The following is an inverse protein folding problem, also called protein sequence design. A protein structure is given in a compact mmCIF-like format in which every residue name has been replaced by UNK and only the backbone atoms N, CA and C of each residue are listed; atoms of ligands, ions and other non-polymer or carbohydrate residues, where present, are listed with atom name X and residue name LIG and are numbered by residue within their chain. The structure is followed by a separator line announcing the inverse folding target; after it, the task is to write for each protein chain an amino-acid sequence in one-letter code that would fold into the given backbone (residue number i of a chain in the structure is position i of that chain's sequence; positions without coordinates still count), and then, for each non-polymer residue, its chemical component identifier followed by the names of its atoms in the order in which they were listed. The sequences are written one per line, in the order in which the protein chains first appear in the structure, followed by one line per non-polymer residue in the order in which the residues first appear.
data_IF_183895900381
#
_entry.id   IF_183895900381
#
_cell.length_a   1.000
_cell.length_b   1.000
_cell.length_c   1.000
_cell.angle_alpha   90.00
_cell.angle_beta   90.00
_cell.angle_gamma   90.00
#
_symmetry.space_group_name_H-M   'P 1'
#
loop_
_entity.id
_entity.type
_entity.pdbx_description
1 polymer ?
#
# COMPACT_ATOMS: atom_id res chain seq x y z
N UNK A 1 -0.15 -4.12 15.24
CA UNK A 1 -0.44 -5.38 14.10
C UNK A 1 -1.05 -4.22 12.82
N UNK A 2 -0.20 -4.52 11.73
CA UNK A 2 -0.85 -3.15 10.54
C UNK A 2 -2.40 -3.32 10.72
N UNK A 3 -3.04 -2.31 10.75
CA UNK A 3 -4.61 -1.47 10.69
C UNK A 3 -4.68 -1.38 9.04
N UNK A 4 -5.48 -1.79 8.74
CA UNK A 4 -6.02 -1.13 7.08
C UNK A 4 -7.32 0.06 7.13
N UNK A 5 -7.72 0.78 6.18
CA UNK A 5 -9.16 1.33 6.51
C UNK A 5 -9.34 1.81 4.98
N UNK A 6 -10.68 1.65 4.55
CA UNK A 6 -10.91 2.05 3.58
C UNK A 6 -11.70 3.71 3.66
N UNK A 7 -11.28 4.67 3.04
CA UNK A 7 -11.64 5.28 3.15
C UNK A 7 -12.49 5.94 2.46
N UNK A 8 -12.55 5.57 0.55
CA UNK A 8 -13.65 5.72 -0.57
C UNK A 8 -12.80 4.33 -1.35
N UNK A 9 -14.20 4.29 -2.20
CA UNK A 9 -13.81 3.39 -3.71
C UNK A 9 -12.52 3.75 -4.30
N UNK A 10 -11.37 4.74 -3.81
CA UNK A 10 -10.17 5.06 -4.32
C UNK A 10 -8.84 5.30 -3.74
N UNK A 11 -9.31 5.18 -2.03
CA UNK A 11 -8.55 5.69 -0.90
C UNK A 11 -8.48 4.74 0.06
N UNK A 12 -7.54 4.03 0.22
CA UNK A 12 -6.84 2.89 1.34
C UNK A 12 -6.31 3.53 2.09
N UNK A 13 -6.09 3.53 3.95
CA UNK A 13 -5.17 3.84 4.36
C UNK A 13 -4.40 2.48 4.91
N UNK A 14 -3.29 2.66 5.46
CA UNK A 14 -2.50 1.62 5.27
C UNK A 14 -1.65 1.66 6.74
N UNK A 15 -1.21 1.68 8.08
CA UNK A 15 -0.29 1.91 9.24
C UNK A 15 0.91 0.57 8.64
N UNK A 16 1.55 1.24 8.30
CA UNK A 16 3.11 0.77 7.64
C UNK A 16 3.83 1.09 8.96
N UNK A 17 5.07 -0.37 9.51
CA UNK A 17 5.77 -0.14 10.83
C UNK A 17 7.43 -0.37 9.95
N UNK A 18 8.44 0.74 10.35
CA UNK A 18 10.14 0.04 9.85
C UNK A 18 10.61 -0.69 10.49
N UNK A 19 10.28 -2.11 10.68
CA UNK A 19 10.94 -2.98 11.37
C UNK A 19 12.32 -3.25 11.62
N UNK A 20 12.62 -2.11 10.52
CA UNK A 20 14.22 -2.73 9.98
C UNK A 20 15.27 -1.80 10.96
N UNK A 21 16.56 -2.17 10.51
CA UNK A 21 17.59 -0.52 11.44
C UNK A 21 17.89 0.30 10.55
N UNK A 22 17.63 0.47 9.58
CA UNK A 22 17.80 2.03 8.61
C UNK A 22 16.72 2.17 8.60
N UNK A 23 16.65 3.80 8.12
CA UNK A 23 15.22 4.16 7.37
C UNK A 23 15.33 4.23 6.06
N UNK A 24 13.79 4.09 5.80
CA UNK A 24 13.19 3.38 4.46
C UNK A 24 12.19 4.77 3.84
N UNK A 25 12.95 5.21 2.28
CA UNK A 25 12.02 6.16 0.92
C UNK A 25 10.60 5.06 0.88
N UNK A 26 9.66 5.20 0.57
CA UNK A 26 8.85 4.32 -0.08
C UNK A 26 8.44 5.32 -1.31
N UNK A 27 8.74 4.60 -2.97
CA UNK A 27 8.73 4.96 -4.28
C UNK A 27 7.93 5.04 -5.05
N UNK A 28 7.45 3.23 -4.84
CA UNK A 28 6.10 2.63 -5.77
C UNK A 28 5.28 1.59 -5.05
N UNK A 29 4.15 1.65 -5.47
CA UNK A 29 3.15 0.69 -4.85
C UNK A 29 2.22 0.27 -5.96
N UNK A 30 2.15 -1.12 -5.74
CA UNK A 30 0.77 -1.98 -6.90
C UNK A 30 0.10 -2.31 -5.56
N UNK A 31 -1.77 -2.16 -6.35
CA UNK A 31 -2.76 -2.73 -5.05
C UNK A 31 -3.05 -3.76 -6.00
N UNK A 32 -3.51 -5.04 -5.87
CA UNK A 32 -4.21 -5.82 -5.98
C UNK A 32 -5.18 -6.50 -5.56
N UNK A 33 -6.54 -7.12 -6.52
CA UNK A 33 -7.08 -7.61 -5.35
C UNK A 33 -6.77 -9.42 -5.56
N UNK A 34 -7.43 -10.04 -4.26
CA UNK A 34 -7.29 -11.15 -3.67
C UNK A 34 -7.93 -11.80 -4.89
N UNK A 35 -9.14 -11.80 -4.86
CA UNK A 35 -9.93 -12.55 -5.88
C UNK A 35 -9.62 -12.86 -7.68
N UNK A 36 -8.55 -12.62 -7.69
CA UNK A 36 -7.76 -13.70 -9.07
C UNK A 36 -8.26 -12.93 -10.33
N UNK A 37 -9.32 -11.65 -10.10
CA UNK A 37 -9.52 -11.38 -11.49
C UNK A 37 -8.54 -10.55 -12.30
N UNK A 38 -6.98 -10.33 -11.37
CA UNK A 38 -5.86 -9.95 -12.40
C UNK A 38 -5.91 -8.18 -12.30
N UNK A 39 -6.97 -7.63 -11.85
CA UNK A 39 -7.35 -6.01 -11.24
C UNK A 39 -6.54 -5.37 -10.58
N UNK A 40 -5.12 -4.93 -11.24
CA UNK A 40 -4.35 -4.18 -10.29
C UNK A 40 -3.74 -2.49 -10.79
N UNK A 41 -3.56 -2.19 -10.03
CA UNK A 41 -3.17 -0.89 -10.15
C UNK A 41 -1.75 -0.57 -9.71
N UNK A 42 -0.68 0.59 -10.45
CA UNK A 42 0.33 0.39 -9.96
C UNK A 42 0.83 2.14 -10.20
N UNK A 43 1.58 2.12 -9.40
CA UNK A 43 1.98 3.60 -9.26
C UNK A 43 3.69 3.87 -9.01
N UNK A 44 4.03 4.17 -10.19
CA UNK A 44 5.59 3.81 -9.97
C UNK A 44 6.25 4.52 -9.94
N UNK A 45 5.88 6.04 -9.99
CA UNK A 45 6.10 7.63 -9.42
C UNK A 45 5.44 8.16 -8.66
N UNK A 46 5.75 7.34 -7.39
CA UNK A 46 5.00 7.66 -6.11
C UNK A 46 6.26 8.46 -4.76
N UNK A 47 5.91 9.72 -4.56
CA UNK A 47 6.20 10.08 -3.17
C UNK A 47 5.57 9.78 -2.39
N UNK A 48 6.20 8.61 -1.89
CA UNK A 48 5.80 8.37 -0.46
C UNK A 48 6.92 8.17 0.66
N UNK A 49 6.20 8.02 1.53
CA UNK A 49 6.73 8.76 3.19
C UNK A 49 8.58 8.60 3.10
N UNK A 50 8.71 8.94 4.22
CA UNK A 50 10.52 8.27 4.34
C UNK A 50 10.07 7.81 6.13
N UNK A 51 10.30 6.87 6.41
CA UNK A 51 10.17 5.90 7.99
C UNK A 51 11.83 5.77 8.49
N UNK A 52 11.66 6.29 9.23
CA UNK A 52 12.87 5.81 10.66
C UNK A 52 12.54 4.71 11.38
N UNK A 53 14.01 3.82 11.44
CA UNK A 53 13.37 2.37 12.23
C UNK A 53 12.84 2.94 13.64
N UNK A 54 11.56 1.83 13.56
CA UNK A 54 10.47 1.66 14.64
C UNK A 54 9.45 3.12 14.24
N UNK A 55 9.25 3.71 13.21
CA UNK A 55 8.43 4.46 13.37
C UNK A 55 7.36 3.65 12.65
N UNK A 56 5.87 4.60 13.02
CA UNK A 56 4.19 3.29 12.54
C UNK A 56 4.19 5.03 11.24
N UNK A 57 3.85 5.04 10.29
CA UNK A 57 3.41 5.87 9.22
C UNK A 57 1.80 5.29 9.13
N UNK A 58 1.04 6.13 8.86
CA UNK A 58 -0.50 5.96 7.84
C UNK A 58 -0.05 6.50 6.15
N UNK A 59 -0.23 5.47 5.74
CA UNK A 59 0.10 5.84 4.16
C UNK A 59 -0.91 5.24 3.30
N UNK A 60 -1.69 6.18 2.80
CA UNK A 60 -2.97 6.52 1.82
C UNK A 60 -2.02 5.89 0.65
N UNK A 61 -2.94 4.59 0.29
CA UNK A 61 -2.94 4.10 -1.51
C UNK A 61 -4.09 4.86 -2.40
N UNK A 62 -3.95 5.96 -3.34
CA UNK A 62 -4.85 6.14 -3.79
C UNK A 62 -5.07 5.29 -5.25
N UNK A 63 -5.98 5.63 -5.89
CA UNK A 63 -6.05 4.98 -7.38
C UNK A 63 -6.82 5.69 -7.89
N UNK A 64 -6.92 5.25 -9.44
CA UNK A 64 -7.50 6.14 -10.11
C UNK A 64 -9.01 6.27 -10.44
N UNK A 65 -9.30 4.89 -9.71
CA UNK A 65 -10.93 4.53 -9.94
C UNK A 65 -10.90 3.98 -11.21
N UNK A 66 -10.30 3.65 -12.50
CA UNK A 66 -10.83 3.26 -13.28
C UNK A 66 -11.16 1.63 -13.82
N UNK A 67 -9.64 0.86 -14.06
CA UNK A 67 -10.28 -0.69 -14.31
C UNK A 67 -10.66 -1.22 -12.74
N UNK A 68 -9.73 -0.88 -11.86
CA UNK A 68 -9.73 -1.48 -10.24
C UNK A 68 -10.72 -0.03 -8.82
N UNK A 69 -10.93 -0.77 -8.68
CA UNK A 69 -11.87 -0.19 -7.34
C UNK A 69 -11.52 -0.66 -6.19
N UNK A 70 -11.67 -0.14 -4.92
CA UNK A 70 -11.73 -0.69 -3.74
C UNK A 70 -13.16 -0.89 -3.21
N UNK A 71 -13.74 -1.76 -2.42
CA UNK A 71 -14.66 -2.48 -2.55
C UNK A 71 -14.56 -2.99 -0.98
N UNK A 72 -15.63 -2.29 0.23
CA UNK A 72 -15.78 -2.71 1.35
C UNK A 72 -15.54 -4.58 1.59
N UNK A 73 -15.14 -4.88 2.75
CA UNK A 73 -14.90 -6.28 3.18
C UNK A 73 -14.09 -6.98 2.20
N UNK A 74 -13.43 -7.00 1.39
CA UNK A 74 -12.90 -7.32 0.21
C UNK A 74 -11.15 -7.33 0.76
N UNK A 75 -10.27 -7.97 0.40
CA UNK A 75 -8.98 -8.34 0.66
C UNK A 75 -8.37 -8.46 -0.94
N UNK A 76 -7.01 -7.31 -0.29
CA UNK A 76 -6.42 -6.73 -1.19
C UNK A 76 -4.82 -6.90 -0.70
N UNK A 77 -4.12 -7.48 -2.07
CA UNK A 77 -2.61 -7.54 -1.83
C UNK A 77 -1.69 -6.04 -2.04
N UNK A 78 -1.44 -5.24 -1.37
CA UNK A 78 -0.31 -4.24 -1.58
C UNK A 78 0.91 -4.35 -1.07
N UNK A 79 1.43 -4.46 -2.50
CA UNK A 79 3.23 -4.18 -2.47
C UNK A 79 3.60 -2.50 -2.36
N UNK A 80 4.56 -2.41 -1.60
CA UNK A 80 5.15 -0.83 -1.61
C UNK A 80 7.02 -1.14 -1.75
N UNK A 81 7.14 -1.00 -2.84
CA UNK A 81 8.71 -1.09 -3.25
C UNK A 81 9.51 0.48 -2.61
N UNK A 82 10.62 0.39 -1.99
CA UNK A 82 11.25 1.18 -1.64
C UNK A 82 12.10 1.61 -2.18
N UNK A 83 13.14 2.82 -2.36
CA UNK A 83 13.95 3.54 -2.74
C UNK A 83 15.30 2.54 -3.20
N UNK A 84 15.80 1.77 -2.40
CA UNK A 84 16.29 0.61 -2.65
C UNK A 84 16.12 -0.47 -3.37
N UNK A 85 15.02 -0.27 -4.53
CA UNK A 85 14.17 -0.99 -4.89
C UNK A 85 13.90 -2.54 -4.21
N UNK A 86 13.33 -2.58 -2.88
CA UNK A 86 13.21 -4.00 -1.78
C UNK A 86 11.62 -3.88 -1.81
N UNK A 87 10.87 -4.35 -2.22
CA UNK A 87 9.52 -4.62 -2.78
C UNK A 87 8.89 -5.14 -0.58
N UNK A 88 7.81 -4.57 -0.13
CA UNK A 88 7.22 -5.09 0.81
C UNK A 88 6.08 -5.63 0.49
N UNK A 89 5.21 -6.60 0.89
CA UNK A 89 3.97 -6.99 0.43
C UNK A 89 2.62 -7.29 1.70
N UNK A 90 2.05 -6.31 1.66
CA UNK A 90 0.88 -6.16 2.81
C UNK A 90 -0.34 -7.07 2.34
N UNK A 91 -1.31 -7.72 3.27
CA UNK A 91 -2.11 -7.92 3.16
C UNK A 91 -3.45 -7.74 3.97
N UNK A 92 -4.37 -6.80 3.34
CA UNK A 92 -4.77 -5.78 3.40
C UNK A 92 -6.66 -5.91 3.29
N UNK A 93 -7.32 -5.38 4.61
CA UNK A 93 -8.98 -5.13 4.25
C UNK A 93 -9.13 -4.02 4.29
N UNK A 94 -10.38 -3.83 2.79
CA UNK A 94 -11.09 -2.24 2.49
C UNK A 94 -11.94 -2.62 3.62
#
# INVERSE_FOLDING_TARGET
MDTSQMNSPTNLTLNIRNSGVAGVALVAYTVKDEGGGGYQYSKTSWTGPYLNPNQVVAVNFFIDGGAFTFHSGSWYYVTVTSARNNPFTFSVRA
#
